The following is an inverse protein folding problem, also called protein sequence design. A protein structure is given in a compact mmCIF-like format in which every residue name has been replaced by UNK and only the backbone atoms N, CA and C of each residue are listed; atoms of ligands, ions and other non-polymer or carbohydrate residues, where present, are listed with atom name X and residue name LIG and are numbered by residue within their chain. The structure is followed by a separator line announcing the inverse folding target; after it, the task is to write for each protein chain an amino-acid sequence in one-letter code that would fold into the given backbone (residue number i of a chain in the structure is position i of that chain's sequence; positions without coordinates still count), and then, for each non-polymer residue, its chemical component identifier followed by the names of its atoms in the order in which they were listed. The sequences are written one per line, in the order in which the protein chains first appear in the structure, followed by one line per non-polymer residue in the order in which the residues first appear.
data_IF_418495214809
#
_entry.id   IF_418495214809
#
_cell.length_a   1.000
_cell.length_b   1.000
_cell.length_c   1.000
_cell.angle_alpha   90.00
_cell.angle_beta   90.00
_cell.angle_gamma   90.00
#
_symmetry.space_group_name_H-M   'P 1'
#
loop_
_entity.id
_entity.type
_entity.pdbx_description
1 polymer ?
#
# COMPACT_ATOMS: atom_id res chain seq x y z
N UNK A 1 -53.33 -7.04 -45.89
CA UNK A 1 -53.89 -8.16 -45.47
C UNK A 1 -52.32 -8.44 -44.15
N UNK A 2 -52.28 -8.62 -43.18
CA UNK A 2 -51.78 -9.66 -42.60
C UNK A 2 -50.13 -10.18 -42.54
N UNK A 3 -49.10 -9.59 -41.40
CA UNK A 3 -49.61 -9.56 -40.38
C UNK A 3 -48.36 -9.56 -39.35
N UNK A 4 -48.57 -8.84 -38.43
CA UNK A 4 -47.39 -9.02 -36.97
C UNK A 4 -46.52 -9.99 -36.72
N UNK A 5 -45.24 -9.53 -36.14
CA UNK A 5 -44.68 -10.46 -35.40
C UNK A 5 -43.62 -9.01 -34.98
N UNK A 6 -43.36 -8.94 -33.12
CA UNK A 6 -43.30 -8.29 -32.04
C UNK A 6 -42.09 -9.71 -31.49
N UNK A 7 -41.26 -9.54 -31.02
CA UNK A 7 -40.48 -9.46 -30.03
C UNK A 7 -39.19 -9.24 -29.47
N UNK A 8 -39.51 -7.92 -28.91
CA UNK A 8 -39.12 -8.09 -27.19
C UNK A 8 -37.76 -8.37 -27.15
N UNK A 9 -37.09 -7.46 -26.63
CA UNK A 9 -35.92 -6.62 -25.75
C UNK A 9 -35.15 -7.96 -24.93
N UNK A 10 -34.42 -8.26 -25.18
CA UNK A 10 -33.06 -8.67 -23.62
C UNK A 10 -32.18 -8.13 -24.01
N UNK A 11 -32.22 -7.16 -23.03
CA UNK A 11 -30.77 -6.02 -22.20
C UNK A 11 -30.19 -6.78 -21.23
N UNK A 12 -29.21 -7.71 -22.18
CA UNK A 12 -28.46 -8.42 -21.27
C UNK A 12 -27.38 -7.31 -21.08
N UNK A 13 -27.05 -6.01 -19.89
CA UNK A 13 -26.19 -5.73 -18.90
C UNK A 13 -25.28 -6.23 -18.53
N UNK A 14 -24.22 -7.03 -18.91
CA UNK A 14 -23.04 -7.37 -18.37
C UNK A 14 -22.62 -6.60 -17.20
N UNK A 15 -23.08 -7.45 -16.06
CA UNK A 15 -22.43 -6.55 -14.48
C UNK A 15 -21.20 -7.22 -14.41
N UNK A 16 -20.38 -7.18 -14.99
CA UNK A 16 -18.99 -7.47 -15.18
C UNK A 16 -17.78 -6.54 -14.75
N UNK A 17 -18.15 -5.64 -13.43
CA UNK A 17 -17.35 -4.83 -13.55
C UNK A 17 -17.05 -4.07 -11.62
N UNK A 18 -17.53 -4.77 -10.82
CA UNK A 18 -17.63 -4.02 -9.55
C UNK A 18 -16.79 -4.72 -8.26
N UNK A 19 -15.80 -5.88 -8.77
CA UNK A 19 -15.12 -6.56 -7.74
C UNK A 19 -14.05 -6.01 -7.98
N UNK A 20 -13.13 -5.76 -9.23
CA UNK A 20 -11.95 -5.05 -8.95
C UNK A 20 -11.63 -3.40 -8.26
N UNK A 21 -12.53 -3.01 -8.52
CA UNK A 21 -12.33 -1.20 -7.82
C UNK A 21 -12.43 -1.72 -6.55
N UNK A 22 -13.27 -2.78 -5.46
CA UNK A 22 -12.74 -3.28 -4.21
C UNK A 22 -11.72 -3.76 -4.27
N UNK A 23 -11.26 -4.48 -4.90
CA UNK A 23 -9.67 -5.14 -4.52
C UNK A 23 -8.82 -3.86 -4.75
N UNK A 24 -8.90 -3.12 -5.67
CA UNK A 24 -7.61 -2.07 -5.71
C UNK A 24 -8.03 -1.06 -4.78
N UNK A 25 -8.93 -0.45 -4.24
CA UNK A 25 -8.76 0.01 -3.09
C UNK A 25 -8.47 -0.54 -1.45
N UNK A 26 -8.89 -1.58 -1.50
CA UNK A 26 -7.69 -1.89 -0.36
C UNK A 26 -6.85 -2.62 -0.57
N UNK A 27 -6.14 -3.12 -1.71
CA UNK A 27 -4.86 -2.75 -1.98
C UNK A 27 -4.26 -2.05 -1.53
N UNK A 28 -4.55 -0.76 -1.84
CA UNK A 28 -4.13 1.01 -1.79
C UNK A 28 -4.28 0.99 -0.01
N UNK A 29 -5.07 0.70 0.39
CA UNK A 29 -5.62 1.09 2.09
C UNK A 29 -4.46 0.26 2.59
N UNK A 30 -3.87 -1.09 2.49
CA UNK A 30 -3.10 -1.63 3.08
C UNK A 30 -1.23 -1.32 2.51
N UNK A 31 -1.30 -1.27 1.59
CA UNK A 31 0.24 -0.31 1.01
C UNK A 31 -0.07 0.83 2.04
N UNK A 32 -0.94 1.64 1.80
CA UNK A 32 -0.77 2.79 2.54
C UNK A 32 -0.33 2.97 3.77
N UNK A 33 -1.20 2.00 4.80
CA UNK A 33 -0.76 1.13 5.95
C UNK A 33 0.62 0.79 6.13
N UNK A 34 1.25 0.41 5.11
CA UNK A 34 2.67 -0.49 5.32
C UNK A 34 3.59 0.91 5.22
N UNK A 35 3.49 1.49 4.31
CA UNK A 35 4.14 3.12 4.19
C UNK A 35 4.20 3.20 5.71
N UNK A 36 2.78 3.70 6.35
CA UNK A 36 3.33 4.60 7.61
C UNK A 36 3.88 3.39 8.92
N UNK A 37 3.41 2.17 9.06
CA UNK A 37 3.94 1.33 9.95
C UNK A 37 5.94 0.97 9.76
N UNK A 38 6.27 1.55 8.22
CA UNK A 38 7.53 1.36 7.62
C UNK A 38 8.36 2.79 8.66
N UNK A 39 7.70 3.85 7.90
CA UNK A 39 7.88 5.19 9.12
C UNK A 39 8.00 4.82 10.78
N UNK A 40 7.18 4.31 11.36
CA UNK A 40 6.84 4.38 12.60
C UNK A 40 8.44 3.48 12.73
N UNK A 41 8.43 2.30 12.19
CA UNK A 41 9.61 1.39 12.76
C UNK A 41 10.92 2.07 12.50
N UNK A 42 11.18 3.40 11.43
CA UNK A 42 12.26 3.44 11.07
C UNK A 42 12.65 4.95 12.13
N UNK A 43 11.34 5.28 12.96
CA UNK A 43 11.45 6.51 14.05
C UNK A 43 11.93 5.61 15.26
N UNK A 44 11.03 4.16 15.79
CA UNK A 44 11.37 3.71 16.95
C UNK A 44 13.01 2.80 16.48
N UNK A 45 13.56 2.37 15.80
CA UNK A 45 14.85 2.10 15.32
C UNK A 45 15.92 3.07 15.84
N UNK A 46 15.66 4.41 15.64
CA UNK A 46 16.23 5.60 15.70
C UNK A 46 16.22 5.99 17.18
N UNK A 47 14.79 5.93 17.38
CA UNK A 47 14.94 6.43 19.50
C UNK A 47 15.40 5.39 20.27
N UNK A 48 15.40 4.11 19.95
CA UNK A 48 15.73 3.01 20.67
C UNK A 48 16.39 2.16 20.50
N UNK A 49 17.05 1.92 19.24
CA UNK A 49 18.12 1.00 19.07
C UNK A 49 19.19 2.33 18.26
N UNK A 50 20.01 2.66 19.21
CA UNK A 50 21.22 3.62 18.55
C UNK A 50 22.29 2.27 17.82
N UNK A 51 22.10 1.43 17.52
CA UNK A 51 23.15 0.05 16.87
C UNK A 51 23.09 0.14 15.70
N UNK A 52 22.70 0.78 14.39
CA UNK A 52 23.19 0.71 12.92
C UNK A 52 23.25 2.34 12.91
N UNK A 53 24.36 2.42 12.30
CA UNK A 53 25.39 3.79 12.40
C UNK A 53 25.27 3.61 10.50
N UNK A 54 24.50 3.13 9.78
CA UNK A 54 24.33 3.16 8.56
C UNK A 54 23.50 4.17 8.17
N UNK A 55 22.54 4.75 8.53
CA UNK A 55 21.85 6.14 8.10
C UNK A 55 22.26 7.17 9.22
N UNK A 56 22.16 8.43 9.33
CA UNK A 56 22.19 9.28 9.91
C UNK A 56 20.62 9.95 10.23
N UNK A 57 20.41 10.04 12.03
CA UNK A 57 19.28 10.83 12.38
C UNK A 57 18.56 11.49 11.42
N UNK A 58 18.56 12.05 10.85
CA UNK A 58 17.79 13.49 9.36
C UNK A 58 17.80 12.34 8.80
N UNK A 59 18.49 12.00 8.26
CA UNK A 59 18.33 11.06 6.94
C UNK A 59 17.16 9.87 7.23
N UNK A 60 17.22 9.38 8.55
CA UNK A 60 16.21 8.54 8.65
C UNK A 60 14.84 8.92 9.10
N UNK A 61 14.93 10.13 9.72
CA UNK A 61 13.47 11.37 9.56
C UNK A 61 13.16 11.56 8.33
N UNK A 62 14.08 12.19 7.35
CA UNK A 62 13.67 12.75 5.91
C UNK A 62 12.71 11.20 5.43
N UNK A 63 13.24 10.31 5.41
CA UNK A 63 12.68 8.39 4.94
C UNK A 63 11.40 8.72 5.51
N UNK A 64 11.63 8.63 6.96
CA UNK A 64 10.29 8.29 7.24
C UNK A 64 8.89 9.25 7.21
N UNK A 65 9.46 10.53 7.10
CA UNK A 65 8.22 11.58 6.41
C UNK A 65 8.23 11.32 4.59
N UNK A 66 9.00 10.96 4.09
CA UNK A 66 8.77 10.49 2.81
C UNK A 66 7.82 9.47 2.53
N UNK A 67 7.92 8.25 3.54
CA UNK A 67 7.09 7.13 3.56
C UNK A 67 5.31 7.46 3.90
N UNK A 68 5.33 8.60 4.88
CA UNK A 68 3.89 9.05 5.03
C UNK A 68 3.66 9.42 4.41
N UNK A 69 4.32 10.53 3.68
CA UNK A 69 3.86 11.45 2.37
C UNK A 69 3.23 11.20 1.50
N UNK A 70 4.36 10.01 1.20
CA UNK A 70 3.28 8.54 0.11
C UNK A 70 2.18 8.29 -0.01
N UNK A 71 2.16 7.62 1.20
CA UNK A 71 0.91 6.85 1.90
C UNK A 71 -0.26 8.22 2.12
N UNK A 72 -0.33 9.36 2.01
CA UNK A 72 -1.14 10.31 2.51
C UNK A 72 -1.41 10.91 1.26
N UNK A 73 -0.39 10.92 -0.13
CA UNK A 73 -0.81 11.40 -1.44
C UNK A 73 -0.15 12.60 -1.71
N UNK A 74 0.45 13.03 -0.65
CA UNK A 74 0.94 14.57 -0.48
C UNK A 74 1.99 14.99 -1.99
N UNK A 75 1.78 15.86 -2.57
CA UNK A 75 2.43 16.29 -3.78
C UNK A 75 3.55 16.36 -4.10
N UNK A 76 3.93 17.14 -3.04
CA UNK A 76 5.84 17.14 -2.79
C UNK A 76 6.31 15.30 -2.77
N UNK A 77 5.89 14.73 -2.89
CA UNK A 77 6.01 13.35 -3.08
C UNK A 77 5.66 12.46 -4.17
N UNK A 78 4.65 12.73 -5.69
CA UNK A 78 4.55 12.31 -6.80
C UNK A 78 5.70 12.00 -7.96
N UNK A 79 7.01 12.42 -7.68
CA UNK A 79 7.70 12.22 -8.02
C UNK A 79 8.26 10.47 -7.42
N UNK A 80 8.15 10.03 -6.30
CA UNK A 80 8.38 9.11 -5.91
C UNK A 80 7.70 7.86 -6.36
N UNK A 81 8.17 6.74 -6.97
CA UNK A 81 7.58 5.49 -7.73
C UNK A 81 7.02 4.74 -6.42
N UNK A 82 5.80 4.78 -6.31
CA UNK A 82 5.07 3.50 -5.21
C UNK A 82 5.24 2.73 -5.10
N UNK A 83 5.41 1.76 -6.48
CA UNK A 83 6.23 0.22 -5.92
C UNK A 83 7.50 -0.04 -5.49
N UNK A 84 8.47 0.98 -5.47
CA UNK A 84 9.59 1.33 -4.74
C UNK A 84 9.89 1.65 -3.37
N UNK A 85 8.65 2.68 -3.01
CA UNK A 85 8.42 2.54 -1.55
C UNK A 85 7.57 1.60 -0.85
N UNK A 86 6.56 1.09 -1.29
CA UNK A 86 6.19 -0.32 -1.02
C UNK A 86 6.55 -1.08 -0.83
N UNK A 87 7.65 -1.71 -1.77
CA UNK A 87 9.13 -2.86 -1.36
C UNK A 87 10.13 -2.41 -0.47
N UNK A 88 10.20 -1.07 -0.01
CA UNK A 88 11.37 -0.51 0.59
C UNK A 88 10.89 -0.70 2.17
N UNK A 89 9.21 -0.45 1.76
CA UNK A 89 8.49 -0.46 3.27
C UNK A 89 8.30 -1.94 3.86
N UNK A 90 8.23 -3.04 3.07
CA UNK A 90 8.46 -3.84 3.34
C UNK A 90 10.06 -4.84 3.95
N UNK A 91 11.23 -4.57 3.60
CA UNK A 91 11.96 -4.65 3.39
C UNK A 91 12.69 -3.85 4.88
N UNK A 92 12.40 -2.58 4.97
CA UNK A 92 12.28 -2.02 6.84
C UNK A 92 11.49 -2.81 7.85
N UNK A 93 10.55 -2.99 7.50
CA UNK A 93 9.67 -4.01 8.02
C UNK A 93 9.79 -5.49 8.82
N UNK A 94 10.17 -5.89 7.66
CA UNK A 94 10.96 -7.30 7.58
C UNK A 94 12.47 -7.13 8.67
N UNK A 95 13.56 -6.40 8.15
CA UNK A 95 14.72 -6.31 8.34
C UNK A 95 14.56 -6.09 10.07
N UNK A 96 13.29 -5.37 10.75
CA UNK A 96 13.71 -4.85 12.62
C UNK A 96 12.60 -4.96 13.08
N UNK A 97 11.14 -5.93 12.22
CA UNK A 97 10.08 -6.37 13.30
C UNK A 97 9.69 -7.13 12.29
N UNK A 98 10.45 -8.72 12.24
CA UNK A 98 9.50 -9.53 11.15
C UNK A 98 8.21 -9.71 11.30
N UNK A 99 7.84 -9.96 12.82
CA UNK A 99 6.82 -10.56 13.30
C UNK A 99 5.49 -9.51 13.21
N UNK A 100 5.77 -8.45 12.34
CA UNK A 100 5.31 -7.17 11.97
C UNK A 100 4.45 -7.67 9.90
N UNK A 101 5.49 -8.17 9.08
CA UNK A 101 5.39 -8.24 8.54
C UNK A 101 4.19 -9.66 7.48
N UNK A 102 3.62 -9.17 6.94
CA UNK A 102 2.45 -10.33 7.01
C UNK A 102 2.99 -11.26 5.80
N UNK A 103 4.23 -11.21 5.53
CA UNK A 103 4.56 -13.13 5.20
C UNK A 103 5.49 -13.27 6.24
N UNK A 104 5.26 -13.17 7.50
CA UNK A 104 6.30 -13.60 8.30
C UNK A 104 5.23 -15.26 9.20
N UNK A 105 5.61 -16.42 8.99
CA UNK A 105 5.60 -17.39 9.53
C UNK A 105 4.76 -16.83 11.25
N UNK A 106 3.38 -17.17 11.16
CA UNK A 106 2.14 -17.09 11.87
C UNK A 106 2.52 -18.62 12.52
N UNK A 107 3.54 -18.91 13.79
CA UNK A 107 3.76 -20.19 14.52
C UNK A 107 2.16 -20.28 15.01
N UNK A 108 1.72 -21.64 14.37
CA UNK A 108 0.38 -21.90 15.00
C UNK A 108 1.06 -23.01 15.90
#
# INVERSE_FOLDING_TARGET
MSRVGRLEEEKGVGVEGQESGARSHRAHDANCSLLRLAAEVLRLRYAHFSRDSSLSPAAAGELANALEGVAEGHPAYDQINPREAIALAHRLVDDDHPELSGMWPRTR
#
